data_IF_639587594730
#
_entry.id   IF_639587594730
#
_cell.length_a   1.000
_cell.length_b   1.000
_cell.length_c   1.000
_cell.angle_alpha   90.00
_cell.angle_beta   90.00
_cell.angle_gamma   90.00
#
_symmetry.space_group_name_H-M   'P 1'
#
loop_
_entity.id
_entity.type
_entity.pdbx_description
1 polymer ?
#
# COMPACT_ATOMS: atom_id res chain seq x y z
N UNK A 1 15.30 -20.46 -25.10
CA UNK A 1 14.06 -20.80 -25.42
C UNK A 1 13.82 -19.70 -25.81
N UNK A 2 11.98 -20.15 -27.06
CA UNK A 2 11.04 -19.02 -27.66
C UNK A 2 10.03 -18.77 -26.12
N UNK A 3 10.09 -17.93 -26.44
CA UNK A 3 9.20 -17.44 -25.38
C UNK A 3 7.15 -17.33 -25.51
N UNK A 4 7.40 -18.04 -26.72
CA UNK A 4 5.87 -18.30 -27.17
C UNK A 4 5.58 -19.89 -26.64
N UNK A 5 6.85 -20.74 -26.73
CA UNK A 5 6.70 -22.00 -26.39
C UNK A 5 6.42 -21.99 -24.35
N UNK A 6 6.81 -20.99 -24.07
CA UNK A 6 7.24 -20.66 -22.54
C UNK A 6 5.19 -20.32 -22.56
N UNK A 7 4.98 -19.79 -23.34
CA UNK A 7 3.12 -18.99 -23.27
C UNK A 7 2.59 -20.04 -23.17
N UNK A 8 2.61 -21.00 -24.32
CA UNK A 8 1.56 -22.19 -24.31
C UNK A 8 1.56 -23.02 -23.51
N UNK A 9 2.85 -23.26 -22.46
CA UNK A 9 3.12 -24.33 -22.14
C UNK A 9 1.97 -23.97 -20.45
N UNK A 10 2.02 -22.38 -20.61
CA UNK A 10 1.56 -22.00 -18.99
C UNK A 10 -0.40 -22.29 -19.04
N UNK A 11 -0.32 -21.51 -20.92
CA UNK A 11 -2.02 -22.23 -21.01
C UNK A 11 -2.70 -23.60 -21.16
N UNK A 12 -1.97 -24.27 -21.41
CA UNK A 12 -1.73 -25.54 -21.15
C UNK A 12 -2.34 -26.20 -19.67
N UNK A 13 -0.99 -25.49 -19.06
CA UNK A 13 -1.02 -25.79 -17.74
C UNK A 13 -2.06 -25.34 -17.04
N UNK A 14 -2.76 -24.24 -17.13
CA UNK A 14 -4.21 -23.58 -16.57
C UNK A 14 -5.21 -24.28 -17.37
N UNK A 15 -5.26 -24.71 -18.43
CA UNK A 15 -6.46 -25.26 -18.82
C UNK A 15 -6.69 -26.60 -18.35
N UNK A 16 -5.63 -27.56 -17.87
CA UNK A 16 -5.72 -28.70 -16.81
C UNK A 16 -6.10 -28.91 -15.99
N UNK A 17 -5.24 -27.83 -14.83
CA UNK A 17 -5.58 -27.51 -13.87
C UNK A 17 -6.59 -26.28 -13.29
N UNK A 18 -7.73 -25.77 -13.81
CA UNK A 18 -8.50 -24.94 -13.38
C UNK A 18 -9.36 -24.78 -14.56
N UNK A 19 -9.44 -25.11 -15.76
CA UNK A 19 -10.52 -25.42 -16.26
C UNK A 19 -11.09 -26.75 -16.22
N UNK A 20 -10.13 -27.73 -16.01
CA UNK A 20 -10.56 -29.13 -15.92
C UNK A 20 -11.13 -29.37 -14.73
N UNK A 21 -11.00 -29.02 -13.75
CA UNK A 21 -11.23 -29.13 -11.93
C UNK A 21 -13.00 -27.82 -12.23
N UNK A 22 -13.01 -26.57 -12.51
CA UNK A 22 -14.05 -26.25 -12.04
C UNK A 22 -15.10 -25.75 -13.34
N UNK A 23 -15.00 -25.74 -14.24
CA UNK A 23 -15.08 -26.00 -15.48
C UNK A 23 -14.62 -24.43 -16.44
N UNK A 24 -15.13 -23.65 -17.20
CA UNK A 24 -14.73 -22.51 -17.73
C UNK A 24 -15.31 -21.69 -16.69
N UNK A 25 -14.23 -20.62 -16.24
CA UNK A 25 -14.79 -19.87 -15.20
C UNK A 25 -15.71 -18.32 -16.21
N UNK A 26 -16.57 -17.81 -15.30
CA UNK A 26 -17.90 -16.90 -16.42
C UNK A 26 -16.81 -15.64 -15.77
N UNK A 27 -15.87 -15.22 -15.33
CA UNK A 27 -14.69 -13.80 -14.79
C UNK A 27 -13.83 -14.23 -14.19
N UNK A 28 -12.71 -13.90 -14.75
CA UNK A 28 -11.39 -13.67 -13.86
C UNK A 28 -11.46 -12.54 -13.55
N UNK A 29 -10.35 -12.51 -11.95
CA UNK A 29 -9.97 -11.22 -11.55
C UNK A 29 -8.77 -11.66 -11.68
N UNK A 30 -8.03 -10.43 -12.32
CA UNK A 30 -6.24 -10.55 -12.10
C UNK A 30 -5.59 -9.00 -11.38
N UNK A 31 -4.90 -9.50 -11.06
CA UNK A 31 -4.11 -8.18 -10.75
C UNK A 31 -3.22 -7.17 -11.15
N UNK A 32 -3.37 -7.57 -12.95
CA UNK A 32 -2.69 -7.08 -13.81
C UNK A 32 -1.78 -6.71 -14.15
N UNK A 33 -0.97 -8.26 -13.36
CA UNK A 33 -0.07 -8.21 -13.67
C UNK A 33 0.83 -8.06 -15.44
N UNK A 34 1.92 -8.07 -15.59
CA UNK A 34 2.69 -7.93 -17.12
C UNK A 34 1.80 -9.39 -17.52
N UNK A 35 2.28 -10.19 -17.13
CA UNK A 35 1.93 -12.03 -17.74
C UNK A 35 0.56 -11.97 -17.70
N UNK A 36 -0.47 -11.39 -17.14
CA UNK A 36 -1.56 -11.29 -17.15
C UNK A 36 -2.14 -9.96 -18.38
N UNK A 37 -1.37 -9.19 -18.63
CA UNK A 37 -1.42 -8.57 -19.66
C UNK A 37 -0.43 -8.63 -21.28
N UNK A 38 0.26 -9.98 -20.96
CA UNK A 38 0.72 -10.80 -22.15
C UNK A 38 0.25 -11.22 -23.28
N UNK A 39 0.73 -11.92 -24.40
CA UNK A 39 0.37 -12.94 -25.16
C UNK A 39 -0.08 -13.74 -24.60
N UNK A 40 -0.01 -13.98 -23.31
CA UNK A 40 -0.61 -15.79 -22.40
C UNK A 40 -2.56 -15.39 -22.79
N UNK A 41 -2.58 -13.85 -22.74
CA UNK A 41 -4.02 -14.26 -22.11
C UNK A 41 -4.63 -13.98 -24.09
N UNK A 42 -3.92 -13.81 -24.66
CA UNK A 42 -4.51 -13.62 -26.53
C UNK A 42 -4.15 -15.05 -26.95
N UNK A 43 -3.23 -16.01 -26.18
CA UNK A 43 -3.38 -17.62 -25.96
C UNK A 43 -4.48 -18.17 -25.72
N UNK A 44 -5.28 -18.26 -24.28
CA UNK A 44 -5.80 -18.30 -23.33
C UNK A 44 -7.27 -18.29 -24.25
N UNK A 45 -7.38 -17.13 -24.37
CA UNK A 45 -8.79 -16.40 -25.24
C UNK A 45 -8.99 -16.93 -26.53
N UNK A 46 -7.81 -17.72 -27.44
CA UNK A 46 -7.87 -18.43 -28.46
C UNK A 46 -8.06 -19.72 -28.27
N UNK A 47 -7.52 -20.23 -27.22
CA UNK A 47 -7.37 -21.96 -26.78
C UNK A 47 -9.08 -21.75 -25.95
N UNK A 48 -9.84 -20.96 -25.56
CA UNK A 48 -11.15 -21.03 -25.37
C UNK A 48 -11.88 -20.90 -26.13
N UNK A 49 -11.50 -20.26 -26.98
CA UNK A 49 -12.95 -19.57 -28.16
C UNK A 49 -13.26 -21.23 -28.73
N UNK A 50 -11.59 -21.48 -29.19
CA UNK A 50 -12.00 -23.33 -29.70
C UNK A 50 -13.41 -24.49 -29.05
N UNK A 51 -12.97 -23.97 -27.76
CA UNK A 51 -13.93 -25.05 -27.04
C UNK A 51 -15.66 -24.08 -26.91
N UNK A 52 -15.66 -23.39 -27.93
CA UNK A 52 -16.87 -22.52 -28.12
C UNK A 52 -17.32 -21.68 -26.70
N UNK A 53 -16.76 -21.36 -25.90
CA UNK A 53 -16.48 -20.37 -24.83
C UNK A 53 -16.33 -19.21 -24.75
N UNK A 54 -17.19 -18.02 -24.63
CA UNK A 54 -16.44 -16.72 -24.77
C UNK A 54 -16.04 -16.47 -22.97
N UNK A 55 -14.80 -16.49 -22.83
CA UNK A 55 -14.83 -16.08 -21.04
C UNK A 55 -14.92 -14.24 -20.95
N UNK A 56 -15.60 -13.30 -20.41
CA UNK A 56 -15.30 -12.15 -19.99
C UNK A 56 -14.30 -12.07 -19.48
N UNK A 57 -13.55 -11.17 -20.39
CA UNK A 57 -11.85 -10.93 -20.18
C UNK A 57 -12.54 -9.89 -19.22
N UNK A 58 -11.31 -9.98 -17.83
CA UNK A 58 -11.40 -8.71 -17.14
C UNK A 58 -10.61 -7.14 -18.07
N UNK A 59 -10.75 -7.54 -19.39
CA UNK A 59 -9.88 -6.42 -20.40
C UNK A 59 -11.36 -6.55 -21.08
N UNK A 60 -12.02 -6.08 -20.99
CA UNK A 60 -13.48 -5.89 -22.26
C UNK A 60 -13.01 -4.05 -21.90
N UNK A 61 -12.53 -3.66 -22.61
CA UNK A 61 -12.94 -2.35 -23.25
C UNK A 61 -13.62 -2.78 -24.58
N UNK A 62 -14.77 -3.19 -24.19
CA UNK A 62 -15.33 -2.75 -25.28
C UNK A 62 -14.60 -1.56 -26.15
N UNK A 63 -14.82 -1.78 -27.21
CA UNK A 63 -14.43 -0.70 -28.27
C UNK A 63 -15.82 0.26 -27.73
N UNK A 64 -15.17 1.45 -27.12
CA UNK A 64 -15.87 2.91 -26.68
C UNK A 64 -16.42 3.27 -28.15
N UNK A 65 -17.42 2.61 -28.78
CA UNK A 65 -18.02 3.16 -29.88
C UNK A 65 -18.71 4.60 -29.53
N UNK A 66 -18.01 5.55 -30.10
CA UNK A 66 -18.35 7.09 -29.50
C UNK A 66 -19.67 7.13 -28.65
N UNK A 67 -19.58 6.77 -27.27
CA UNK A 67 -20.61 7.42 -26.74
C UNK A 67 -21.15 8.35 -26.69
N UNK A 68 -21.93 8.71 -27.52
CA UNK A 68 -22.39 10.47 -28.20
C UNK A 68 -22.37 10.71 -26.74
N UNK A 69 -21.70 12.27 -26.52
CA UNK A 69 -21.69 13.67 -25.14
C UNK A 69 -22.84 13.38 -25.12
N UNK A 70 -23.03 12.53 -23.80
CA UNK A 70 -24.33 12.98 -23.11
C UNK A 70 -23.89 13.78 -22.15
N UNK A 71 -24.14 15.02 -22.72
CA UNK A 71 -24.40 16.27 -21.50
C UNK A 71 -23.01 16.49 -21.02
N UNK A 72 -22.82 18.11 -21.54
CA UNK A 72 -21.77 18.87 -21.39
C UNK A 72 -21.72 18.92 -19.76
N UNK A 73 -23.17 18.99 -18.69
CA UNK A 73 -23.36 18.98 -17.59
C UNK A 73 -23.49 17.91 -16.98
N UNK A 74 -23.09 16.31 -17.10
CA UNK A 74 -22.38 15.57 -16.74
C UNK A 74 -20.66 15.54 -16.13
N UNK A 75 -20.41 15.49 -17.46
CA UNK A 75 -18.91 15.90 -17.59
C UNK A 75 -17.98 17.20 -17.11
N UNK A 76 -19.30 18.10 -16.14
CA UNK A 76 -18.96 19.36 -15.54
C UNK A 76 -19.34 18.77 -14.00
N UNK A 77 -20.16 18.14 -13.92
CA UNK A 77 -20.63 16.99 -12.55
C UNK A 77 -19.75 16.61 -12.31
N UNK A 78 -19.04 15.74 -13.18
CA UNK A 78 -18.28 14.59 -12.51
C UNK A 78 -16.49 15.67 -12.15
N UNK A 79 -16.20 16.62 -13.31
CA UNK A 79 -15.10 17.26 -13.03
C UNK A 79 -14.91 17.84 -11.72
N UNK A 80 -15.87 18.27 -11.27
CA UNK A 80 -16.47 19.04 -9.69
C UNK A 80 -15.89 17.69 -8.67
N UNK A 81 -16.66 16.80 -8.70
CA UNK A 81 -16.37 15.69 -8.15
C UNK A 81 -15.03 15.15 -7.99
N UNK A 82 -14.23 14.98 -9.06
CA UNK A 82 -13.12 14.60 -9.33
C UNK A 82 -11.86 15.85 -8.28
N UNK A 83 -12.51 16.85 -8.54
CA UNK A 83 -11.87 18.28 -7.96
C UNK A 83 -11.91 17.96 -6.22
N UNK A 84 -13.09 17.57 -6.02
CA UNK A 84 -13.53 16.90 -4.64
C UNK A 84 -12.72 16.23 -3.91
N UNK A 85 -12.62 14.76 -4.46
CA UNK A 85 -11.49 13.72 -4.66
C UNK A 85 -10.35 14.13 -4.23
N UNK A 86 -9.61 14.97 -5.03
CA UNK A 86 -8.47 15.59 -4.98
C UNK A 86 -8.17 16.08 -3.62
N UNK A 87 -8.85 16.96 -3.45
CA UNK A 87 -8.69 17.92 -2.15
C UNK A 87 -8.73 17.22 -1.15
N UNK A 88 -9.58 15.76 -0.69
CA UNK A 88 -10.54 14.86 0.17
C UNK A 88 -8.49 14.06 -0.01
N UNK A 89 -8.41 13.46 -0.95
CA UNK A 89 -6.91 13.00 -0.83
C UNK A 89 -5.72 13.61 0.10
N UNK A 90 -5.25 15.11 -0.71
CA UNK A 90 -4.74 16.23 -0.37
C UNK A 90 -4.87 16.14 1.16
N UNK A 91 -5.52 16.63 2.07
CA UNK A 91 -6.32 16.71 3.50
C UNK A 91 -5.38 15.20 4.13
N UNK A 92 -5.79 14.27 3.08
CA UNK A 92 -5.61 13.22 4.12
C UNK A 92 -3.87 12.64 4.47
N UNK A 93 -3.19 13.51 3.32
CA UNK A 93 -1.80 13.47 3.34
C UNK A 93 -1.58 14.33 4.03
N UNK A 94 -1.72 15.32 4.05
CA UNK A 94 -1.35 16.91 5.08
C UNK A 94 -1.40 16.15 6.28
N UNK A 95 -2.81 15.09 6.60
CA UNK A 95 -2.91 15.14 8.24
C UNK A 95 -2.16 13.88 8.59
N UNK A 96 -1.35 12.77 7.58
CA UNK A 96 -0.66 11.65 7.82
C UNK A 96 1.15 12.45 8.05
N UNK A 97 1.23 13.50 7.36
CA UNK A 97 1.98 14.33 7.28
C UNK A 97 2.71 15.05 8.64
N UNK A 98 1.63 15.66 9.09
CA UNK A 98 1.60 16.48 10.24
C UNK A 98 1.76 15.38 11.38
N UNK A 99 0.93 14.35 11.47
CA UNK A 99 1.19 13.03 12.76
C UNK A 99 2.47 12.47 12.43
N UNK A 100 2.73 12.29 11.59
CA UNK A 100 4.15 11.84 11.53
C UNK A 100 5.32 12.84 11.90
N UNK A 101 5.19 14.28 11.43
CA UNK A 101 6.56 15.22 12.26
C UNK A 101 6.46 15.61 13.22
N UNK A 102 5.10 15.64 13.76
CA UNK A 102 4.85 16.17 15.13
C UNK A 102 5.48 15.48 16.31
N UNK A 103 6.04 14.48 15.43
CA UNK A 103 7.15 13.59 16.56
C UNK A 103 8.37 13.48 16.23
N UNK A 104 9.03 14.56 15.40
CA UNK A 104 10.40 14.62 14.70
C UNK A 104 11.02 15.72 14.81
N UNK A 105 10.32 16.44 15.64
CA UNK A 105 10.39 17.79 16.10
C UNK A 105 11.47 17.36 17.36
N UNK A 106 12.79 18.33 17.35
CA UNK A 106 13.76 18.65 18.68
C UNK A 106 12.70 18.80 19.62
N UNK A 107 12.40 17.72 20.53
CA UNK A 107 11.78 18.11 21.76
C UNK A 107 13.04 19.40 22.79
N UNK A 108 12.76 20.49 22.74
CA UNK A 108 13.24 21.45 23.18
C UNK A 108 12.96 21.23 24.86
N UNK A 109 13.83 21.56 26.12
CA UNK A 109 13.11 21.77 26.97
C UNK A 109 13.73 22.31 27.98
N UNK A 110 13.00 23.34 29.25
CA UNK A 110 13.70 24.41 29.44
C UNK A 110 14.33 24.31 30.79
N UNK A 111 15.52 24.93 31.36
CA UNK A 111 15.63 24.75 32.82
C UNK A 111 14.50 24.68 33.61
N UNK A 112 14.72 23.82 34.82
CA UNK A 112 13.44 23.71 35.37
C UNK A 112 12.42 22.69 34.88
N UNK A 113 12.23 21.99 33.87
CA UNK A 113 11.23 21.01 33.67
C UNK A 113 12.26 19.81 34.09
N UNK A 114 10.79 18.98 34.19
CA UNK A 114 10.95 17.57 34.78
C UNK A 114 11.05 16.14 33.61
N UNK A 115 12.09 16.06 33.39
CA UNK A 115 12.45 14.90 32.39
C UNK A 115 12.48 13.75 32.79
N UNK A 116 11.95 12.15 32.08
CA UNK A 116 12.19 11.29 32.53
C UNK A 116 13.98 10.48 31.59
N UNK A 117 14.89 10.45 32.30
CA UNK A 117 15.77 9.51 31.80
C UNK A 117 15.81 7.82 31.30
N UNK A 118 16.48 7.57 29.90
CA UNK A 118 16.40 6.35 29.96
C UNK A 118 17.46 5.72 29.92
N UNK A 119 16.88 4.34 30.35
CA UNK A 119 17.76 3.71 31.05
C UNK A 119 18.86 2.83 29.83
N UNK A 120 19.94 2.72 29.95
CA UNK A 120 20.43 1.42 28.91
C UNK A 120 20.81 0.61 30.06
N UNK A 121 20.84 -0.73 29.38
CA UNK A 121 20.96 -2.07 30.00
C UNK A 121 22.42 -2.13 30.20
N UNK A 122 22.97 -1.04 29.35
CA UNK A 122 24.66 -1.55 29.51
C UNK A 122 25.20 -0.22 29.82
N UNK A 123 25.42 -0.13 31.05
CA UNK A 123 26.50 0.80 32.00
C UNK A 123 25.84 0.84 33.26
N UNK A 124 26.66 -0.41 34.43
CA UNK A 124 26.65 0.10 36.15
C UNK A 124 26.05 0.68 36.66
N UNK A 125 25.49 2.45 36.36
CA UNK A 125 25.64 3.62 36.47
C UNK A 125 24.15 3.50 37.36
N UNK A 126 23.44 3.01 36.66
CA UNK A 126 22.20 3.15 37.32
C UNK A 126 20.82 1.89 37.41
N UNK A 127 20.82 1.04 38.09
CA UNK A 127 20.30 -0.27 38.52
C UNK A 127 19.47 -0.23 39.40
N UNK A 128 18.08 0.37 39.12
CA UNK A 128 17.73 -0.56 40.05
C UNK A 128 17.33 -1.86 40.28
N UNK A 129 17.72 -2.79 41.51
CA UNK A 129 17.93 -3.69 42.05
C UNK A 129 17.08 -5.41 41.16
N UNK A 130 16.34 -4.91 40.37
CA UNK A 130 15.35 -5.76 39.43
C UNK A 130 16.15 -6.39 38.04
N UNK A 131 16.70 -6.79 37.27
CA UNK A 131 16.86 -7.87 36.33
C UNK A 131 16.07 -9.07 36.19
N UNK A 132 14.81 -7.89 34.86
CA UNK A 132 13.92 -9.47 34.35
C UNK A 132 12.92 -8.61 33.76
N UNK A 133 11.96 -9.15 32.55
CA UNK A 133 11.27 -8.40 31.63
C UNK A 133 10.68 -7.60 32.01
N UNK A 134 9.88 -7.19 33.00
CA UNK A 134 9.28 -5.86 33.76
C UNK A 134 9.87 -4.67 34.04
N UNK A 135 11.29 -4.76 33.95
CA UNK A 135 12.08 -3.50 34.48
C UNK A 135 11.93 -2.04 33.80
N UNK A 136 11.87 -1.01 34.58
CA UNK A 136 11.42 0.37 33.97
C UNK A 136 11.97 0.77 32.74
N UNK A 137 11.70 1.21 31.82
CA UNK A 137 12.88 1.90 30.70
C UNK A 137 13.29 2.95 30.85
N UNK A 138 12.32 3.85 31.80
CA UNK A 138 12.45 5.07 32.18
C UNK A 138 12.91 5.36 33.75
N UNK A 139 13.70 6.31 34.49
CA UNK A 139 13.81 6.66 35.79
C UNK A 139 13.63 7.67 35.81
N UNK A 140 12.35 7.74 37.12
CA UNK A 140 12.23 9.51 37.80
C UNK A 140 12.18 10.71 37.13
N UNK A 141 11.07 11.51 37.46
CA UNK A 141 11.28 12.87 37.02
C UNK A 141 12.69 13.80 37.76
N UNK A 142 13.44 14.01 36.71
CA UNK A 142 15.10 14.88 37.38
C UNK A 142 14.61 16.41 36.67
N UNK A 143 15.25 17.32 37.37
CA UNK A 143 14.87 18.69 37.05
C UNK A 143 16.13 19.11 36.26
N UNK A 144 15.84 19.65 35.01
CA UNK A 144 17.00 20.49 34.67
C UNK A 144 17.45 21.66 35.48
N UNK A 145 18.76 21.41 35.72
CA UNK A 145 19.56 22.43 36.14
C UNK A 145 20.02 23.55 35.29
N UNK A 146 20.86 23.32 33.88
CA UNK A 146 21.41 24.00 33.31
C UNK A 146 21.15 23.18 31.45
N UNK A 147 21.33 24.16 30.64
CA UNK A 147 21.40 23.96 29.07
C UNK A 147 22.81 24.04 28.72
N UNK A 148 23.41 22.81 28.34
CA UNK A 148 24.48 22.95 27.25
C UNK A 148 24.40 22.90 25.85
N UNK A 149 23.77 23.00 25.48
CA UNK A 149 23.63 23.24 23.72
C UNK A 149 21.51 22.94 23.67
N UNK A 150 21.89 23.08 22.16
CA UNK A 150 20.19 22.63 21.76
C UNK A 150 19.66 21.25 21.90
N UNK A 151 20.42 20.41 22.22
CA UNK A 151 19.80 18.84 22.57
C UNK A 151 20.48 18.25 24.17
N UNK A 152 21.30 19.22 24.95
CA UNK A 152 21.93 18.70 25.79
C UNK A 152 21.77 19.53 27.41
N UNK A 153 21.67 18.79 28.11
CA UNK A 153 20.88 19.81 29.35
C UNK A 153 21.15 18.51 30.77
#
# INVERSE_FOLDING_TARGET
MNETESVEKLTRQYLKEVVSRHGVLVSIISNRDSKFTSQFWKSLNKALALYGQKCRSPICWAEVGDAQLTGLEIIHEMSEKIIQIKKRIQASRDRQTIYADRRRKPLEFEVRDKVMLKVSPWKGVICFRKRGKLNPRYIGPFKIFSKVGTLAY
#
